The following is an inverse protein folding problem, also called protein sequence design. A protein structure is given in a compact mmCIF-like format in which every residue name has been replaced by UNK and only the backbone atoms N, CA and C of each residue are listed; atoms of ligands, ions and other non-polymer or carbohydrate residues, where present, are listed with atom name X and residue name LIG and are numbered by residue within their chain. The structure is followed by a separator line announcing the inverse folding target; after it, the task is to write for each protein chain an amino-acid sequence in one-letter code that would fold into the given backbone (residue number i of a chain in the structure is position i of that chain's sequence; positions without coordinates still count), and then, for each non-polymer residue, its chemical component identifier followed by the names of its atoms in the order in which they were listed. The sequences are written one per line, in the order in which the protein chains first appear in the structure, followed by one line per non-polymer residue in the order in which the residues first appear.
data_IF_143894214165
#
_entry.id   IF_143894214165
#
_cell.length_a   1.000
_cell.length_b   1.000
_cell.length_c   1.000
_cell.angle_alpha   90.00
_cell.angle_beta   90.00
_cell.angle_gamma   90.00
#
_symmetry.space_group_name_H-M   'P 1'
#
loop_
_entity.id
_entity.type
_entity.pdbx_description
1 polymer ?
#
# COMPACT_ATOMS: atom_id res chain seq x y z
N UNK A 1 57.98 3.67 -48.37
CA UNK A 1 57.11 2.87 -47.48
C UNK A 1 56.37 3.52 -46.49
N UNK A 2 55.12 4.35 -46.89
CA UNK A 2 53.91 5.11 -46.40
C UNK A 2 53.26 4.32 -45.43
N UNK A 3 53.31 4.97 -44.04
CA UNK A 3 52.44 3.95 -43.36
C UNK A 3 51.26 5.18 -43.48
N UNK A 4 49.94 4.55 -43.81
CA UNK A 4 48.93 5.65 -43.31
C UNK A 4 48.42 5.21 -41.88
N UNK A 5 48.08 5.98 -41.07
CA UNK A 5 47.13 6.15 -39.57
C UNK A 5 45.90 6.42 -39.89
N UNK A 6 44.97 5.19 -39.71
CA UNK A 6 43.71 5.52 -40.09
C UNK A 6 42.77 6.08 -38.64
N UNK A 7 42.87 7.04 -38.17
CA UNK A 7 41.63 7.90 -37.36
C UNK A 7 39.95 7.62 -37.88
N UNK A 8 40.25 6.98 -36.56
CA UNK A 8 38.77 6.24 -36.34
C UNK A 8 37.99 7.41 -35.80
N UNK A 9 37.19 8.37 -35.80
CA UNK A 9 36.06 8.84 -35.42
C UNK A 9 34.75 7.71 -34.44
N UNK A 10 35.06 8.27 -32.80
CA UNK A 10 34.58 7.64 -32.36
C UNK A 10 32.97 8.11 -32.04
N UNK A 11 32.06 8.17 -32.68
CA UNK A 11 30.75 8.75 -32.56
C UNK A 11 29.71 8.70 -31.39
N UNK A 12 29.80 9.77 -30.19
CA UNK A 12 29.26 9.55 -29.13
C UNK A 12 27.91 9.76 -29.68
N UNK A 13 26.88 8.24 -29.67
CA UNK A 13 25.65 8.47 -29.47
C UNK A 13 25.10 8.78 -28.50
N UNK A 14 24.88 10.48 -28.05
CA UNK A 14 23.73 10.92 -26.91
C UNK A 14 22.40 9.54 -26.75
N UNK A 15 22.06 8.61 -26.21
CA UNK A 15 20.87 8.01 -25.58
C UNK A 15 20.66 9.01 -25.18
N UNK A 16 19.33 9.85 -25.86
CA UNK A 16 18.06 10.77 -25.21
C UNK A 16 17.69 9.57 -24.52
N UNK A 17 17.94 8.95 -22.83
CA UNK A 17 16.37 8.93 -22.39
C UNK A 17 15.31 9.26 -22.67
N UNK A 18 14.10 8.56 -23.48
CA UNK A 18 13.19 9.23 -23.16
C UNK A 18 12.70 9.09 -21.94
N UNK A 19 11.87 10.32 -21.14
CA UNK A 19 11.20 10.12 -20.06
C UNK A 19 10.25 8.94 -20.45
N UNK A 20 10.23 7.95 -19.79
CA UNK A 20 9.46 6.86 -20.03
C UNK A 20 7.82 7.00 -19.43
N UNK A 21 7.07 7.11 -20.35
CA UNK A 21 5.63 6.69 -19.83
C UNK A 21 5.48 6.31 -18.72
N UNK A 22 5.04 6.74 -17.42
CA UNK A 22 4.77 5.70 -16.46
C UNK A 22 3.71 4.93 -17.15
N UNK A 23 4.26 3.54 -16.78
CA UNK A 23 3.21 2.81 -16.92
C UNK A 23 2.21 2.85 -15.84
N UNK A 24 1.01 2.39 -17.10
CA UNK A 24 -0.22 2.70 -15.73
C UNK A 24 -0.77 1.54 -15.21
N UNK A 25 -1.19 1.46 -14.40
CA UNK A 25 -1.89 0.42 -13.11
C UNK A 25 -2.05 -0.97 -13.91
N UNK A 26 -1.12 -2.24 -13.51
CA UNK A 26 -1.67 -3.65 -14.29
C UNK A 26 -2.55 -4.09 -13.02
N UNK A 27 -3.06 -5.05 -13.18
CA UNK A 27 -3.87 -6.48 -12.69
C UNK A 27 -5.05 -5.74 -11.99
N UNK A 28 -5.88 -5.76 -11.28
CA UNK A 28 -7.51 -5.58 -11.25
C UNK A 28 -7.14 -4.09 -10.75
N UNK A 29 -6.44 -2.95 -10.14
CA UNK A 29 -6.93 -1.75 -10.81
C UNK A 29 -6.16 -1.14 -12.30
N UNK A 30 -6.02 -2.11 -13.17
CA UNK A 30 -5.64 -1.53 -14.38
C UNK A 30 -6.50 -0.68 -14.89
N UNK A 31 -8.13 -0.21 -14.58
CA UNK A 31 -8.56 0.69 -15.06
C UNK A 31 -8.48 2.31 -14.43
N UNK A 32 -7.73 2.18 -13.65
CA UNK A 32 -7.64 3.37 -12.86
C UNK A 32 -6.88 4.65 -13.65
N UNK A 33 -7.17 5.80 -13.82
CA UNK A 33 -7.17 7.11 -14.77
C UNK A 33 -6.82 8.00 -13.80
N UNK A 34 -7.27 8.05 -12.70
CA UNK A 34 -7.33 9.16 -11.24
C UNK A 34 -7.74 10.13 -12.16
N UNK A 35 -7.51 11.32 -11.44
CA UNK A 35 -7.49 12.74 -11.79
C UNK A 35 -7.22 13.27 -13.49
N UNK A 36 -6.89 12.28 -14.19
CA UNK A 36 -6.19 12.16 -15.62
C UNK A 36 -4.82 13.11 -15.90
N UNK A 37 -5.24 14.03 -16.95
CA UNK A 37 -4.99 14.95 -17.42
C UNK A 37 -4.61 16.16 -17.11
N UNK A 38 -5.50 16.35 -15.68
CA UNK A 38 -6.01 17.83 -15.11
C UNK A 38 -4.97 18.50 -14.43
N UNK A 39 -4.39 19.71 -14.80
CA UNK A 39 -3.21 20.62 -14.43
C UNK A 39 -3.14 20.32 -12.58
N UNK A 40 -2.10 20.01 -12.35
CA UNK A 40 -2.05 19.67 -10.62
C UNK A 40 -2.34 20.73 -10.03
N UNK A 41 -2.96 20.83 -8.91
CA UNK A 41 -3.24 21.69 -7.74
C UNK A 41 -2.34 21.79 -6.60
N UNK A 42 -1.29 22.37 -6.12
CA UNK A 42 -0.09 22.26 -5.46
C UNK A 42 -0.83 22.53 -3.86
N UNK A 43 -0.45 21.18 -2.95
CA UNK A 43 -0.91 21.85 -1.71
C UNK A 43 -0.08 21.36 -0.61
N UNK A 44 0.49 22.06 0.26
CA UNK A 44 1.42 22.10 1.37
C UNK A 44 1.14 21.15 2.72
N UNK A 45 0.01 21.21 3.36
CA UNK A 45 -0.66 20.94 4.31
C UNK A 45 -1.62 20.33 4.17
N UNK A 46 -2.09 20.00 5.49
CA UNK A 46 -3.70 18.52 5.63
C UNK A 46 -4.76 19.77 5.17
N UNK A 47 -4.54 20.72 6.02
CA UNK A 47 -6.36 21.27 5.64
C UNK A 47 -6.00 22.25 4.27
N UNK A 48 -5.09 22.07 3.34
CA UNK A 48 -5.11 22.61 2.26
C UNK A 48 -5.36 21.98 1.42
N UNK A 49 -4.73 20.10 1.70
CA UNK A 49 -5.28 19.39 0.87
C UNK A 49 -6.62 19.01 0.96
N UNK A 50 -7.52 18.50 2.13
CA UNK A 50 -8.51 18.49 2.09
C UNK A 50 -9.71 19.84 2.04
N UNK A 51 -9.42 21.09 2.04
CA UNK A 51 -10.05 22.01 1.49
C UNK A 51 -10.35 21.52 -0.27
N UNK A 52 -9.38 21.71 -0.60
CA UNK A 52 -9.55 21.29 -2.47
C UNK A 52 -10.13 19.81 -2.77
N UNK A 53 -9.82 18.75 -2.18
CA UNK A 53 -10.98 18.21 -2.00
C UNK A 53 -12.48 18.38 -1.57
N UNK A 54 -12.51 18.77 -0.93
CA UNK A 54 -14.66 19.25 -0.42
C UNK A 54 -14.59 20.29 -1.60
N UNK A 55 -13.67 21.38 -1.94
CA UNK A 55 -14.43 21.98 -2.70
C UNK A 55 -14.76 21.96 -4.47
N UNK A 56 -13.62 20.38 -5.03
CA UNK A 56 -14.09 19.56 -5.40
C UNK A 56 -15.66 18.86 -6.01
N UNK A 57 -16.00 19.04 -7.43
CA UNK A 57 -17.38 18.84 -7.20
C UNK A 57 -17.54 17.17 -7.15
N UNK A 58 -16.55 16.74 -7.17
CA UNK A 58 -16.66 15.01 -7.32
C UNK A 58 -16.49 14.21 -8.42
N UNK A 59 -16.43 14.58 -9.81
CA UNK A 59 -16.08 14.13 -10.63
C UNK A 59 -15.40 15.10 -12.15
N UNK A 60 -14.81 14.53 -13.02
CA UNK A 60 -14.17 15.29 -13.77
C UNK A 60 -12.85 15.67 -13.79
N UNK A 61 -12.02 15.01 -12.67
CA UNK A 61 -10.96 15.12 -12.54
C UNK A 61 -10.17 15.85 -11.62
N UNK A 62 -9.60 15.42 -10.55
CA UNK A 62 -8.60 16.36 -9.70
C UNK A 62 -7.47 16.22 -9.31
N UNK A 63 -6.45 16.58 -9.54
CA UNK A 63 -4.87 16.05 -9.51
C UNK A 63 -4.12 17.04 -8.44
N UNK A 64 -3.95 16.49 -7.39
CA UNK A 64 -2.98 17.41 -6.31
C UNK A 64 -1.98 16.72 -5.82
N UNK A 65 -0.94 17.97 -5.79
CA UNK A 65 0.24 17.99 -5.63
C UNK A 65 0.90 18.05 -4.47
N UNK A 66 1.00 17.10 -3.91
CA UNK A 66 1.39 17.32 -2.43
C UNK A 66 3.19 18.03 -2.17
N UNK A 67 3.23 18.96 -1.62
CA UNK A 67 4.79 19.74 -0.88
C UNK A 67 5.38 19.44 -0.07
N UNK A 68 4.39 19.19 0.87
CA UNK A 68 4.95 19.66 2.50
C UNK A 68 5.43 18.38 2.65
N UNK A 69 6.25 18.90 3.72
CA UNK A 69 7.47 18.56 4.20
C UNK A 69 7.58 18.34 6.01
N UNK A 70 6.92 17.41 6.34
CA UNK A 70 6.92 16.77 7.73
C UNK A 70 7.98 16.34 8.47
N UNK A 71 8.97 17.44 9.05
CA UNK A 71 10.35 16.88 9.80
C UNK A 71 9.94 15.74 10.52
N UNK A 72 9.99 14.80 10.68
CA UNK A 72 9.77 13.37 11.51
C UNK A 72 10.90 13.23 12.26
N UNK A 73 12.12 13.98 12.71
CA UNK A 73 12.75 14.25 13.75
C UNK A 73 12.36 15.08 14.74
N UNK A 74 11.21 15.93 14.47
CA UNK A 74 10.57 16.37 15.38
C UNK A 74 9.54 15.39 16.77
N UNK A 75 9.57 14.25 16.43
CA UNK A 75 9.29 13.82 17.47
C UNK A 75 9.54 13.03 18.14
N UNK A 76 9.82 13.42 19.20
CA UNK A 76 10.78 12.52 20.36
C UNK A 76 10.58 11.55 21.21
N UNK A 77 9.10 11.23 20.99
CA UNK A 77 8.12 10.46 21.60
C UNK A 77 6.91 9.71 20.96
N UNK A 78 7.03 8.36 19.65
CA UNK A 78 6.70 7.55 19.19
C UNK A 78 4.99 7.66 19.88
N UNK A 79 5.23 7.30 21.04
CA UNK A 79 3.86 6.62 21.85
C UNK A 79 2.86 8.44 22.32
N UNK A 80 3.74 9.26 22.21
CA UNK A 80 3.20 10.31 22.82
C UNK A 80 2.12 10.76 21.59
N UNK A 81 2.77 11.29 20.37
CA UNK A 81 2.58 11.34 19.15
C UNK A 81 1.43 9.90 18.56
N UNK A 82 1.90 9.07 19.06
CA UNK A 82 0.05 8.10 18.82
C UNK A 82 -0.84 8.63 19.32
N UNK A 83 -1.06 9.06 20.68
CA UNK A 83 -2.12 9.23 21.58
C UNK A 83 -2.80 10.88 21.14
N UNK A 84 -1.98 11.44 19.95
CA UNK A 84 -2.80 12.77 19.45
C UNK A 84 -3.99 12.76 18.73
N UNK A 85 -4.97 13.50 18.37
CA UNK A 85 -6.14 13.12 17.81
C UNK A 85 -5.34 12.96 16.34
N UNK A 86 -6.40 11.69 15.72
CA UNK A 86 -5.96 11.36 14.40
C UNK A 86 -6.21 12.25 13.20
N UNK A 87 -5.41 12.89 12.15
CA UNK A 87 -5.19 13.46 11.03
C UNK A 87 -5.34 12.47 9.86
N UNK A 88 -6.71 12.35 9.34
CA UNK A 88 -6.39 11.88 8.11
C UNK A 88 -7.49 12.73 6.86
N UNK A 89 -6.69 12.54 5.52
CA UNK A 89 -7.77 13.23 4.71
C UNK A 89 -9.01 12.53 4.09
N UNK A 90 -9.88 12.74 4.04
CA UNK A 90 -11.11 11.93 3.47
C UNK A 90 -11.39 12.36 1.96
N UNK A 91 -11.53 11.32 0.95
CA UNK A 91 -12.02 11.20 -0.46
C UNK A 91 -13.19 10.47 -0.30
N UNK A 92 -14.68 11.31 0.19
CA UNK A 92 -15.61 10.54 0.44
C UNK A 92 -16.58 10.83 -1.21
N UNK A 93 -17.18 9.90 -1.19
CA UNK A 93 -18.07 9.51 -2.57
C UNK A 93 -17.76 10.39 -3.66
N UNK A 94 -16.06 10.80 -4.12
CA UNK A 94 -15.78 11.50 -4.76
C UNK A 94 -14.79 10.19 -6.27
N UNK A 95 -14.76 10.61 -7.38
CA UNK A 95 -13.83 9.94 -8.28
C UNK A 95 -12.78 10.70 -8.99
N UNK A 96 -12.48 10.58 -9.77
CA UNK A 96 -11.26 10.83 -10.83
C UNK A 96 -10.90 11.95 -9.89
N UNK A 97 -9.65 10.97 -8.67
CA UNK A 97 -8.71 11.91 -8.02
C UNK A 97 -7.82 11.16 -7.98
N UNK A 98 -6.02 12.28 -8.20
CA UNK A 98 -4.80 11.82 -7.87
C UNK A 98 -4.25 12.39 -7.02
N UNK A 99 -4.13 12.01 -5.90
CA UNK A 99 -3.09 12.40 -4.52
C UNK A 99 -1.65 11.79 -5.06
N UNK A 100 -0.57 13.06 -5.48
CA UNK A 100 0.84 12.93 -5.59
C UNK A 100 1.85 13.57 -5.09
N UNK A 101 2.62 12.99 -4.03
CA UNK A 101 4.25 13.43 -3.86
C UNK A 101 4.66 14.07 -4.32
N UNK A 102 5.16 15.54 -4.12
CA UNK A 102 6.36 16.28 -4.95
C UNK A 102 7.65 15.21 -3.92
N UNK A 103 8.92 15.82 -4.94
CA UNK A 103 10.01 15.46 -4.43
C UNK A 103 10.45 15.93 -2.97
N UNK A 104 10.75 14.88 -2.27
CA UNK A 104 11.40 15.03 -0.83
C UNK A 104 9.93 15.78 -0.12
N UNK A 105 8.83 15.37 -0.39
CA UNK A 105 7.56 16.09 0.19
C UNK A 105 7.48 14.80 1.63
N UNK A 106 6.82 14.49 2.41
CA UNK A 106 6.68 14.26 3.84
C UNK A 106 5.12 14.57 4.39
N UNK A 107 4.89 13.67 5.06
CA UNK A 107 3.36 13.68 5.30
C UNK A 107 3.15 12.59 6.72
N UNK A 108 2.85 13.70 7.87
CA UNK A 108 2.45 13.15 9.26
C UNK A 108 0.87 12.99 9.43
N UNK A 109 0.17 12.65 8.42
CA UNK A 109 -1.79 12.79 8.08
C UNK A 109 -1.83 11.45 7.30
N UNK A 110 -2.88 10.58 7.05
CA UNK A 110 -3.49 9.69 6.63
C UNK A 110 -4.26 10.28 5.34
N UNK A 111 -4.28 8.93 4.62
CA UNK A 111 -5.32 9.32 3.28
C UNK A 111 -6.63 8.28 3.18
N UNK A 112 -7.99 8.44 3.79
CA UNK A 112 -8.81 7.68 3.39
C UNK A 112 -9.75 7.76 2.54
N UNK A 113 -10.01 6.72 1.50
CA UNK A 113 -11.01 6.81 0.25
C UNK A 113 -11.97 6.07 1.24
N UNK A 114 -13.60 6.69 0.79
CA UNK A 114 -14.33 6.41 1.54
C UNK A 114 -15.87 6.22 0.99
N UNK A 115 -16.70 5.61 1.14
CA UNK A 115 -17.91 5.24 0.87
C UNK A 115 -17.90 5.06 -1.38
N UNK A 116 -18.49 5.69 -1.70
CA UNK A 116 -18.61 5.42 -2.99
C UNK A 116 -17.86 6.40 -3.82
N UNK A 117 -16.37 6.63 -3.52
CA UNK A 117 -15.19 6.98 -4.19
C UNK A 117 -14.57 6.05 -5.16
N UNK A 118 -14.51 6.50 -6.55
CA UNK A 118 -13.33 5.13 -7.18
C UNK A 118 -12.72 6.44 -8.33
N UNK A 119 -12.04 5.47 -8.63
CA UNK A 119 -11.25 5.91 -9.52
C UNK A 119 -9.81 6.85 -9.29
N UNK A 120 -9.01 6.58 -8.23
CA UNK A 120 -8.13 7.42 -7.29
C UNK A 120 -7.48 6.68 -7.07
N UNK A 121 -5.88 7.72 -7.19
CA UNK A 121 -4.38 7.21 -7.42
C UNK A 121 -3.89 8.18 -6.15
N UNK A 122 -3.20 7.50 -5.47
CA UNK A 122 -2.69 7.68 -4.41
C UNK A 122 -0.56 7.34 -4.62
N UNK A 123 0.02 8.07 -4.80
CA UNK A 123 1.19 8.14 -5.65
C UNK A 123 2.39 9.23 -5.07
N UNK A 124 3.90 8.45 -4.73
CA UNK A 124 5.22 9.24 -4.50
C UNK A 124 4.90 9.68 -3.16
N UNK A 125 3.84 9.27 -1.98
CA UNK A 125 3.61 9.73 -0.67
C UNK A 125 4.53 9.51 0.09
N UNK A 126 5.57 9.98 0.69
CA UNK A 126 6.01 9.67 2.08
C UNK A 126 5.13 10.21 3.27
N UNK A 127 4.48 8.74 3.85
CA UNK A 127 3.47 8.75 4.86
C UNK A 127 3.86 8.05 6.07
N UNK A 128 4.36 9.02 7.41
CA UNK A 128 5.01 7.85 8.64
C UNK A 128 3.97 8.87 9.52
N UNK A 129 4.46 7.75 11.07
CA UNK A 129 4.44 8.11 12.31
C UNK A 129 3.12 8.94 12.75
N UNK A 130 2.03 8.26 12.35
CA UNK A 130 1.15 9.13 12.32
C UNK A 130 -0.07 9.56 13.61
N UNK A 131 -0.06 10.08 14.08
CA UNK A 131 -1.31 10.48 15.05
C UNK A 131 -2.45 9.70 15.12
N UNK A 132 -3.03 9.41 16.29
CA UNK A 132 -4.41 8.71 16.37
C UNK A 132 -5.08 7.30 16.73
N UNK A 133 -3.84 6.91 17.18
CA UNK A 133 -3.50 5.57 17.36
C UNK A 133 -4.47 5.00 16.71
N UNK A 134 -4.75 3.70 17.14
CA UNK A 134 -5.45 2.39 16.21
C UNK A 134 -6.30 2.61 15.52
N UNK A 135 -6.84 3.99 15.33
CA UNK A 135 -7.65 4.61 14.40
C UNK A 135 -7.45 5.31 13.22
N UNK A 136 -6.15 5.18 12.85
CA UNK A 136 -5.01 5.88 12.02
C UNK A 136 -4.36 4.95 11.05
N UNK A 137 -5.40 5.07 10.03
CA UNK A 137 -4.24 3.52 8.75
C UNK A 137 -3.52 5.40 7.85
N UNK A 138 -2.21 4.77 7.44
CA UNK A 138 -1.65 5.57 6.52
C UNK A 138 -2.22 5.75 4.99
N UNK A 139 -2.57 4.43 4.75
CA UNK A 139 -3.75 4.82 3.37
C UNK A 139 -5.00 3.63 3.64
N UNK A 140 -5.97 4.09 3.53
CA UNK A 140 -7.08 3.07 4.44
C UNK A 140 -8.38 3.76 3.15
N UNK A 141 -8.94 2.42 2.62
CA UNK A 141 -10.21 2.49 2.04
C UNK A 141 -11.12 1.48 2.06
N UNK A 142 -12.39 2.29 2.40
CA UNK A 142 -13.72 1.55 3.35
C UNK A 142 -14.76 2.01 2.27
N UNK A 143 -15.75 0.83 2.50
CA UNK A 143 -16.85 1.04 1.97
C UNK A 143 -18.40 1.62 3.04
N UNK A 144 -19.03 1.39 2.59
CA UNK A 144 -20.28 2.29 3.72
C UNK A 144 -21.51 2.04 2.92
N UNK A 145 -22.19 2.53 4.16
CA UNK A 145 -24.16 2.86 3.42
C UNK A 145 -23.79 3.56 1.64
N UNK A 146 -23.32 4.10 1.22
CA UNK A 146 -22.99 4.72 0.25
C UNK A 146 -22.59 4.12 -1.13
N UNK A 147 -21.78 3.34 -0.49
CA UNK A 147 -21.11 2.56 -1.90
C UNK A 147 -19.48 1.56 -1.16
N UNK A 148 -19.06 1.07 -2.12
CA UNK A 148 -17.76 0.55 -1.80
C UNK A 148 -16.63 1.30 -2.63
N UNK A 149 -15.71 1.66 -2.74
CA UNK A 149 -13.81 2.24 -3.30
C UNK A 149 -13.72 1.09 -4.25
N UNK A 150 -13.46 1.68 -5.24
CA UNK A 150 -12.99 0.71 -6.39
C UNK A 150 -12.38 1.80 -7.93
N UNK A 151 -11.62 0.92 -8.94
CA UNK A 151 -10.45 1.04 -9.49
C UNK A 151 -9.41 2.21 -8.27
N UNK A 152 -8.37 1.79 -7.63
CA UNK A 152 -7.74 2.38 -6.71
C UNK A 152 -6.47 1.69 -7.03
N UNK A 153 -5.21 3.00 -7.47
CA UNK A 153 -4.34 2.40 -7.45
C UNK A 153 -3.49 3.10 -6.51
N UNK A 154 -2.72 2.55 -5.52
CA UNK A 154 -1.72 2.67 -4.48
C UNK A 154 -0.08 2.40 -4.73
N UNK A 155 0.66 3.38 -5.00
CA UNK A 155 1.75 3.31 -6.18
C UNK A 155 3.27 4.16 -5.64
N UNK A 156 4.34 3.78 -5.75
CA UNK A 156 5.27 4.17 -5.61
C UNK A 156 4.89 5.08 -3.79
N UNK A 157 4.88 4.37 -2.94
CA UNK A 157 5.00 5.14 -1.82
C UNK A 157 5.72 4.89 -0.48
N UNK A 158 6.15 5.38 0.39
CA UNK A 158 6.75 5.42 1.17
C UNK A 158 6.23 5.35 2.58
N UNK A 159 5.66 3.98 3.03
CA UNK A 159 4.73 4.12 4.30
C UNK A 159 5.49 3.36 5.48
N UNK A 160 5.56 3.89 7.09
CA UNK A 160 6.45 4.06 7.69
C UNK A 160 5.33 4.20 8.92
N UNK A 161 5.80 3.19 10.11
CA UNK A 161 5.39 3.67 11.48
C UNK A 161 6.49 3.52 12.65
N UNK A 162 5.85 2.59 13.95
CA UNK A 162 6.96 2.45 14.59
C UNK A 162 6.69 0.84 14.92
N UNK A 163 7.62 0.03 15.51
CA UNK A 163 7.59 -1.46 16.48
C UNK A 163 7.47 -1.47 17.60
N UNK A 164 7.28 0.39 18.42
CA UNK A 164 6.98 0.62 19.86
C UNK A 164 5.99 0.18 20.29
N UNK A 165 5.70 -0.91 21.46
CA UNK A 165 3.92 -0.70 21.74
C UNK A 165 4.05 0.32 22.87
N UNK A 166 2.61 0.50 22.52
CA UNK A 166 2.45 1.96 23.74
C UNK A 166 1.71 1.54 24.59
N UNK A 167 1.70 2.22 25.92
CA UNK A 167 1.25 2.00 26.85
C UNK A 167 -0.31 2.75 26.27
N UNK A 168 -1.59 1.61 26.41
CA UNK A 168 -2.86 1.14 26.58
C UNK A 168 -3.46 1.31 24.78
N UNK A 169 -2.64 0.23 23.68
CA UNK A 169 -2.58 0.21 22.66
C UNK A 169 -3.15 -1.37 22.93
N UNK A 170 -4.09 -1.69 22.23
CA UNK A 170 -4.66 -3.03 21.83
C UNK A 170 -3.52 -4.40 21.49
N UNK A 171 -4.00 -4.18 20.40
CA UNK A 171 -2.88 -5.60 20.02
C UNK A 171 -1.28 -5.00 18.93
N UNK A 172 -1.46 -3.54 18.42
CA UNK A 172 -0.64 -2.30 18.06
C UNK A 172 -0.62 -1.38 18.51
N UNK A 173 0.52 -0.80 18.65
CA UNK A 173 0.40 1.01 18.60
C UNK A 173 -0.44 1.73 16.85
N UNK A 174 0.53 1.07 16.43
CA UNK A 174 0.57 1.28 14.19
C UNK A 174 -0.62 0.46 13.99
N UNK A 175 -1.28 0.22 13.76
CA UNK A 175 -2.66 -0.52 12.70
C UNK A 175 -2.77 -0.16 11.40
N UNK A 176 -2.57 -0.58 10.35
CA UNK A 176 -2.95 -0.11 9.07
C UNK A 176 -1.81 0.86 8.48
N UNK A 177 -0.94 0.28 7.65
CA UNK A 177 -0.21 0.49 6.63
C UNK A 177 -1.11 0.57 5.17
N UNK A 178 -1.95 0.00 4.56
CA UNK A 178 -2.83 0.10 3.51
C UNK A 178 -3.54 -0.76 3.87
N UNK A 179 -4.75 -0.40 4.15
CA UNK A 179 -6.38 -1.07 4.81
C UNK A 179 -7.18 -1.12 4.11
N UNK A 180 -7.84 -2.37 3.51
CA UNK A 180 -8.81 -2.13 2.88
C UNK A 180 -10.31 -2.92 3.71
N UNK A 181 -11.71 -2.19 3.29
CA UNK A 181 -12.25 -2.72 4.33
C UNK A 181 -13.88 -2.37 4.04
N UNK A 182 -14.82 -3.34 3.93
CA UNK A 182 -16.13 -3.36 3.69
C UNK A 182 -16.28 -3.48 2.38
N UNK A 183 -15.88 -4.48 1.52
CA UNK A 183 -15.80 -4.48 0.52
C UNK A 183 -15.19 -3.62 -0.83
N UNK A 184 -14.42 -3.13 -0.31
CA UNK A 184 -13.51 -2.81 -1.55
C UNK A 184 -12.80 -3.72 -2.49
N UNK A 185 -12.62 -2.75 -3.85
CA UNK A 185 -12.23 -3.86 -5.28
C UNK A 185 -11.91 -3.10 -5.99
N UNK A 186 -11.01 -4.44 -7.15
CA UNK A 186 -10.28 -3.71 -7.97
C UNK A 186 -9.20 -2.53 -8.18
N UNK A 187 -8.19 -3.12 -6.80
CA UNK A 187 -7.39 -2.16 -6.15
C UNK A 187 -6.18 -2.74 -6.88
N UNK A 188 -4.66 -2.01 -7.24
CA UNK A 188 -3.63 -2.13 -7.20
C UNK A 188 -2.70 -1.60 -6.49
N UNK A 189 -1.90 -2.28 -5.57
CA UNK A 189 -0.43 -1.82 -4.64
C UNK A 189 0.57 -2.05 -5.34
N UNK A 190 1.22 -1.35 -5.39
CA UNK A 190 2.80 -1.35 -6.50
C UNK A 190 3.48 -0.71 -6.29
N UNK A 191 4.90 -0.76 -6.11
CA UNK A 191 5.94 -0.40 -5.95
C UNK A 191 6.28 0.67 -4.52
N UNK A 192 5.63 0.34 -3.35
CA UNK A 192 5.51 0.71 -2.20
C UNK A 192 6.61 0.27 -1.33
N UNK A 193 7.14 0.65 -0.37
CA UNK A 193 8.25 0.48 0.60
C UNK A 193 6.92 0.94 1.47
N UNK A 194 7.20 -0.23 2.26
CA UNK A 194 6.50 -0.71 3.58
C UNK A 194 7.13 -0.86 4.66
N UNK A 195 7.51 0.05 5.93
CA UNK A 195 8.60 -0.07 6.87
C UNK A 195 7.82 -0.17 8.64
N UNK A 196 8.75 -0.58 8.99
CA UNK A 196 8.41 -0.60 10.60
C UNK A 196 6.70 -0.68 11.44
N UNK A 197 6.35 -1.41 10.77
CA UNK A 197 5.06 -1.69 10.80
C UNK A 197 4.29 -2.69 11.87
N UNK A 198 3.26 -2.94 12.73
CA UNK A 198 3.09 -4.06 13.25
C UNK A 198 1.86 -4.71 12.55
N UNK A 199 0.95 -3.86 11.89
CA UNK A 199 0.08 -4.56 11.18
C UNK A 199 -0.17 -4.13 9.55
N UNK A 200 0.37 -4.14 8.67
CA UNK A 200 0.85 -3.55 7.31
C UNK A 200 -0.68 -3.32 6.58
N UNK A 201 -1.04 -4.64 6.16
CA UNK A 201 -2.04 -4.44 4.77
C UNK A 201 -3.32 -5.38 5.18
N UNK A 202 -4.15 -5.02 5.47
CA UNK A 202 -5.69 -5.78 5.61
C UNK A 202 -6.64 -5.91 4.38
N UNK A 203 -6.99 -6.46 3.69
CA UNK A 203 -8.13 -6.92 3.04
C UNK A 203 -9.31 -7.57 3.60
N UNK A 204 -10.85 -6.82 3.98
CA UNK A 204 -11.59 -7.44 4.89
C UNK A 204 -11.65 -7.39 5.85
N UNK A 205 -12.00 -6.07 7.02
CA UNK A 205 -11.72 -6.10 8.41
C UNK A 205 -12.17 -7.29 9.44
N UNK A 206 -13.20 -8.06 9.04
CA UNK A 206 -13.58 -8.95 9.97
C UNK A 206 -14.31 -10.28 9.25
N UNK A 207 -14.19 -11.37 10.19
CA UNK A 207 -14.34 -12.74 9.34
C UNK A 207 -15.84 -12.92 9.12
N UNK A 208 -16.49 -11.47 10.00
CA UNK A 208 -18.26 -11.66 8.95
C UNK A 208 -18.52 -10.42 8.13
N UNK A 209 -17.30 -9.90 7.54
CA UNK A 209 -17.59 -8.95 6.40
C UNK A 209 -17.85 -10.11 5.06
N UNK A 210 -19.19 -10.26 4.67
CA UNK A 210 -19.17 -11.05 3.60
C UNK A 210 -18.99 -10.12 2.15
N UNK A 211 -19.64 -9.05 2.26
CA UNK A 211 -19.06 -8.10 0.86
C UNK A 211 -17.46 -8.06 0.36
N UNK A 212 -16.54 -8.41 1.28
CA UNK A 212 -15.36 -8.53 0.82
C UNK A 212 -14.89 -10.06 -0.08
N UNK A 213 -16.21 -10.58 -0.33
CA UNK A 213 -16.14 -11.52 -1.30
C UNK A 213 -15.87 -10.36 -2.77
N UNK A 214 -16.48 -9.19 -3.00
CA UNK A 214 -16.08 -9.05 -3.88
C UNK A 214 -15.23 -8.46 -4.31
N UNK A 215 -13.60 -8.54 -3.36
CA UNK A 215 -12.61 -8.11 -3.47
C UNK A 215 -11.52 -8.86 -4.63
N UNK A 216 -11.24 -7.61 -5.14
CA UNK A 216 -9.97 -8.52 -6.53
C UNK A 216 -9.05 -7.29 -6.34
N UNK A 217 -7.76 -8.09 -5.74
CA UNK A 217 -6.52 -6.80 -5.23
C UNK A 217 -5.58 -7.44 -5.92
N UNK A 218 -4.63 -6.87 -6.62
CA UNK A 218 -2.64 -6.74 -6.61
C UNK A 218 -2.24 -6.34 -5.56
N UNK A 219 -0.80 -7.26 -5.70
CA UNK A 219 0.14 -6.82 -4.93
C UNK A 219 1.67 -6.94 -5.90
N UNK A 220 2.08 -5.72 -6.39
CA UNK A 220 3.21 -6.21 -6.91
C UNK A 220 4.16 -5.26 -6.95
N UNK A 221 5.56 -5.67 -7.10
CA UNK A 221 6.78 -4.85 -6.87
C UNK A 221 7.19 -4.00 -5.14
N UNK A 222 6.33 -4.93 -4.44
CA UNK A 222 6.50 -4.09 -3.47
C UNK A 222 7.63 -4.35 -2.44
N UNK A 223 8.43 -3.60 -1.65
CA UNK A 223 8.84 -3.87 -0.44
C UNK A 223 8.29 -3.70 0.79
N UNK A 224 8.67 -5.03 1.58
CA UNK A 224 7.98 -4.85 3.16
C UNK A 224 9.11 -5.45 3.79
N UNK A 225 9.62 -4.36 5.18
CA UNK A 225 10.61 -5.11 6.02
C UNK A 225 10.60 -4.47 7.43
N UNK A 226 10.99 -5.12 7.93
CA UNK A 226 11.18 -4.95 9.65
C UNK A 226 9.72 -4.99 10.37
N UNK A 227 8.69 -5.84 9.72
CA UNK A 227 7.29 -5.75 9.94
C UNK A 227 6.63 -6.86 11.05
N UNK A 228 5.82 -6.98 11.38
CA UNK A 228 5.19 -7.66 12.49
C UNK A 228 4.11 -8.80 11.67
N UNK A 229 3.19 -8.58 10.56
CA UNK A 229 2.32 -8.92 10.08
C UNK A 229 1.25 -8.63 9.30
N UNK A 230 0.26 -9.42 9.00
CA UNK A 230 -0.58 -8.79 7.83
C UNK A 230 0.01 -8.56 6.44
N UNK A 231 1.08 -9.35 5.52
CA UNK A 231 1.82 -8.86 4.44
C UNK A 231 1.30 -9.20 3.40
N UNK A 232 0.01 -9.02 2.35
CA UNK A 232 -1.28 -8.84 3.41
C UNK A 232 -2.33 -10.00 3.94
N UNK A 233 -3.10 -9.24 4.84
CA UNK A 233 -3.94 -10.17 5.31
C UNK A 233 -4.83 -10.43 4.31
N UNK A 234 -5.06 -11.28 3.77
CA UNK A 234 -7.06 -11.23 3.11
C UNK A 234 -8.28 -12.18 3.88
N UNK A 235 -9.42 -11.79 3.85
CA UNK A 235 -10.20 -12.27 3.77
C UNK A 235 -10.78 -12.15 3.07
N UNK A 236 -11.73 -14.02 2.31
CA UNK A 236 -12.20 -13.33 1.06
C UNK A 236 -12.13 -13.33 -0.38
N UNK A 237 -12.64 -12.83 -1.41
CA UNK A 237 -12.46 -12.10 -2.33
C UNK A 237 -10.39 -12.83 -3.38
N UNK A 238 -10.47 -12.22 -4.07
CA UNK A 238 -9.15 -12.71 -5.02
C UNK A 238 -8.06 -11.53 -5.08
N UNK A 239 -7.19 -12.21 -4.57
CA UNK A 239 -5.60 -11.59 -5.10
C UNK A 239 -4.56 -11.83 -5.87
N UNK A 240 -3.88 -11.36 -6.57
CA UNK A 240 -2.35 -11.74 -7.04
C UNK A 240 -1.73 -11.00 -6.46
N UNK A 241 -0.45 -11.90 -6.10
CA UNK A 241 0.68 -11.61 -5.32
C UNK A 241 2.20 -11.64 -5.75
N UNK A 242 2.69 -10.59 -6.74
CA UNK A 242 3.95 -10.98 -7.39
C UNK A 242 4.51 -10.20 -6.85
N UNK A 243 6.18 -11.07 -7.56
CA UNK A 243 7.61 -9.79 -7.65
C UNK A 243 7.71 -9.07 -6.31
N UNK A 244 6.82 -9.16 -5.30
CA UNK A 244 7.24 -8.30 -3.78
C UNK A 244 8.23 -8.82 -3.43
N UNK A 245 9.06 -8.07 -2.46
CA UNK A 245 10.17 -8.49 -1.63
C UNK A 245 9.71 -8.00 -0.28
N UNK A 246 9.78 -9.40 0.51
CA UNK A 246 9.67 -9.79 2.10
C UNK A 246 10.61 -10.23 3.27
N UNK A 247 11.14 -9.07 3.84
CA UNK A 247 12.15 -9.10 4.43
C UNK A 247 11.61 -8.71 6.37
N UNK A 248 12.46 -9.38 7.23
CA UNK A 248 12.05 -9.20 8.74
C UNK A 248 10.93 -9.27 8.89
N UNK A 249 10.07 -10.21 8.76
CA UNK A 249 8.64 -10.57 8.84
C UNK A 249 8.13 -11.34 10.44
N UNK A 250 8.13 -10.74 11.33
CA UNK A 250 8.41 -11.87 12.60
C UNK A 250 7.41 -12.62 13.33
N UNK A 251 5.94 -12.61 12.69
CA UNK A 251 4.70 -13.25 12.79
C UNK A 251 4.08 -13.76 12.11
N UNK A 252 3.84 -13.18 10.48
CA UNK A 252 3.23 -13.77 9.38
C UNK A 252 3.21 -13.08 8.25
N UNK A 253 3.54 -13.45 7.30
CA UNK A 253 3.52 -12.30 5.84
C UNK A 253 2.43 -12.58 5.45
N UNK A 254 1.92 -13.45 4.03
CA UNK A 254 0.64 -13.56 3.45
C UNK A 254 -0.28 -14.36 4.25
N UNK A 255 -1.58 -13.95 4.72
CA UNK A 255 -2.13 -14.37 5.38
C UNK A 255 -3.55 -14.79 4.82
N UNK A 256 -3.98 -15.71 4.13
CA UNK A 256 -5.19 -15.85 3.40
C UNK A 256 -6.41 -16.76 4.91
N UNK A 257 -7.51 -15.79 4.74
CA UNK A 257 -8.39 -16.08 6.08
C UNK A 257 -9.74 -16.55 5.23
N UNK A 258 -10.81 -17.23 5.45
CA UNK A 258 -12.12 -17.23 5.71
C UNK A 258 -12.40 -17.52 3.79
N UNK A 259 -12.36 -18.15 3.47
CA UNK A 259 -12.09 -18.95 2.08
C UNK A 259 -11.57 -17.73 0.73
N UNK A 260 -10.49 -16.97 0.89
CA UNK A 260 -10.07 -16.37 0.20
C UNK A 260 -9.08 -16.94 -0.35
N UNK A 261 -8.44 -16.43 -1.49
CA UNK A 261 -8.19 -17.35 -2.89
C UNK A 261 -7.06 -16.40 -3.13
N UNK A 262 -5.48 -17.07 -2.77
CA UNK A 262 -4.32 -16.32 -3.93
C UNK A 262 -3.58 -16.63 -4.67
N UNK A 263 -3.57 -15.59 -5.35
CA UNK A 263 -2.20 -16.41 -6.70
C UNK A 263 -0.98 -15.52 -6.11
N UNK A 264 0.47 -16.52 -6.36
CA UNK A 264 1.21 -15.94 -5.39
C UNK A 264 2.29 -16.22 -6.26
N UNK A 265 3.26 -15.57 -6.94
CA UNK A 265 4.08 -15.65 -8.03
C UNK A 265 5.31 -15.13 -7.66
N UNK A 266 6.41 -15.83 -7.65
CA UNK A 266 7.97 -14.70 -8.11
C UNK A 266 8.19 -13.81 -6.94
N UNK A 267 7.70 -14.34 -5.91
CA UNK A 267 8.04 -13.69 -4.55
C UNK A 267 9.14 -13.59 -4.05
N UNK A 268 10.01 -12.90 -3.67
CA UNK A 268 11.21 -13.11 -2.60
C UNK A 268 10.69 -12.72 -1.06
N UNK A 269 11.16 -14.50 -0.29
CA UNK A 269 10.60 -14.30 1.24
C UNK A 269 12.79 -14.61 1.96
N UNK A 270 12.57 -13.35 2.67
CA UNK A 270 14.11 -13.22 3.97
C UNK A 270 13.41 -13.50 5.11
N UNK A 271 14.28 -13.87 6.00
CA UNK A 271 13.85 -13.76 7.51
C UNK A 271 12.35 -13.89 7.57
N UNK A 272 11.46 -14.60 7.45
CA UNK A 272 9.97 -14.42 7.84
C UNK A 272 9.87 -15.72 8.31
N UNK A 273 8.80 -15.41 9.78
CA UNK A 273 7.56 -16.56 10.30
C UNK A 273 6.79 -16.65 9.04
N UNK A 274 6.14 -17.92 9.23
CA UNK A 274 4.88 -18.30 7.66
C UNK A 274 5.01 -17.48 6.93
N UNK A 275 5.46 -17.35 5.69
CA UNK A 275 5.57 -16.82 4.61
C UNK A 275 4.01 -16.44 4.02
N UNK A 276 3.64 -17.78 3.89
CA UNK A 276 2.35 -18.07 3.37
C UNK A 276 1.13 -18.92 4.63
N UNK A 277 -0.03 -18.53 4.96
CA UNK A 277 -0.50 -19.31 6.19
C UNK A 277 -1.68 -19.04 6.15
N UNK A 278 -2.64 -19.22 6.87
CA UNK A 278 -4.46 -19.11 7.10
C UNK A 278 -4.12 -19.66 8.73
N UNK A 279 -3.14 -18.79 9.22
CA UNK A 279 -2.96 -18.66 10.84
C UNK A 279 -4.56 -18.00 11.60
N UNK A 280 -5.02 -18.33 12.63
CA UNK A 280 -6.01 -17.40 13.21
C UNK A 280 -7.28 -16.82 12.44
N UNK A 281 -7.84 -17.94 11.88
CA UNK A 281 -9.20 -18.34 10.67
C UNK A 281 -10.28 -19.45 11.49
N UNK A 282 -11.74 -18.95 11.34
CA UNK A 282 -12.30 -20.15 11.49
C UNK A 282 -12.49 -20.88 10.31
N UNK A 283 -12.12 -20.11 8.82
CA UNK A 283 -12.27 -21.15 7.91
C UNK A 283 -10.77 -20.53 6.99
N UNK A 284 -10.09 -21.83 6.78
CA UNK A 284 -9.48 -21.56 5.88
C UNK A 284 -9.37 -21.01 4.67
N UNK A 285 -8.00 -20.32 4.02
CA UNK A 285 -8.05 -19.74 2.85
C UNK A 285 -7.18 -20.92 2.11
N UNK A 286 -7.11 -20.41 0.45
CA UNK A 286 -6.43 -20.72 -0.52
C UNK A 286 -5.62 -20.13 -1.11
N UNK A 287 -4.33 -21.00 -1.74
CA UNK A 287 -3.26 -20.41 -2.34
C UNK A 287 -2.80 -21.04 -3.87
N UNK A 288 -2.34 -20.81 -4.78
CA UNK A 288 -1.37 -21.13 -5.64
C UNK A 288 -0.01 -20.49 -5.44
N UNK A 289 0.94 -21.67 -5.15
CA UNK A 289 2.51 -20.99 -5.47
C UNK A 289 3.16 -21.44 -6.56
N UNK A 290 3.70 -20.08 -6.86
CA UNK A 290 4.31 -20.45 -8.78
C UNK A 290 5.23 -19.57 -8.18
N UNK A 291 6.98 -20.10 -8.71
CA UNK A 291 8.30 -19.69 -8.61
C UNK A 291 8.48 -18.93 -7.42
N UNK A 292 8.39 -18.62 -6.35
CA UNK A 292 8.82 -17.94 -5.51
C UNK A 292 9.59 -18.26 -4.80
N UNK A 293 10.61 -17.24 -4.02
CA UNK A 293 11.84 -17.62 -3.50
C UNK A 293 12.14 -17.74 -2.49
N UNK A 294 12.35 -18.89 -1.63
CA UNK A 294 12.29 -18.82 -0.42
C UNK A 294 13.92 -18.54 0.04
N UNK A 295 14.31 -17.48 0.47
CA UNK A 295 15.48 -17.69 1.14
C UNK A 295 15.92 -17.71 2.65
N UNK A 296 17.13 -17.35 3.12
CA UNK A 296 17.26 -17.98 4.42
C UNK A 296 16.22 -17.08 5.52
N UNK A 297 16.55 -17.95 7.03
CA UNK A 297 15.94 -17.65 7.91
C UNK A 297 14.00 -17.54 7.85
N UNK A 298 13.70 -18.20 7.15
CA UNK A 298 12.77 -19.27 7.27
C UNK A 298 11.97 -19.84 8.40
N UNK A 299 10.93 -19.45 8.87
CA UNK A 299 10.10 -20.21 9.95
C UNK A 299 9.11 -20.39 9.89
N UNK A 300 8.18 -21.69 9.92
CA UNK A 300 6.92 -22.38 9.38
C UNK A 300 6.86 -22.43 10.64
N UNK A 301 5.64 -21.84 11.70
CA UNK A 301 4.79 -22.13 12.37
C UNK A 301 3.55 -22.29 12.31
N UNK A 302 3.26 -22.88 12.58
CA UNK A 302 1.43 -23.37 12.30
C UNK A 302 0.80 -23.25 14.14
N UNK A 303 0.72 -22.47 14.86
CA UNK A 303 0.15 -22.63 15.85
C UNK A 303 -1.25 -23.06 16.45
N UNK A 304 -1.56 -22.67 15.12
CA UNK A 304 -3.19 -23.11 14.89
C UNK A 304 -3.83 -24.33 14.48
N UNK A 305 -2.51 -24.94 14.09
CA UNK A 305 -2.90 -26.06 13.29
C UNK A 305 -3.23 -26.03 11.65
N UNK A 306 -3.10 -24.89 11.29
CA UNK A 306 -2.64 -24.48 9.38
C UNK A 306 -1.61 -24.98 9.32
N UNK A 307 -2.00 -26.22 8.32
CA UNK A 307 -1.18 -26.70 7.45
C UNK A 307 -0.06 -25.75 6.42
N UNK A 308 0.66 -25.56 6.21
CA UNK A 308 1.37 -24.82 4.78
C UNK A 308 0.81 -25.66 3.45
N UNK A 309 0.05 -25.25 2.68
CA UNK A 309 -0.81 -25.75 1.69
C UNK A 309 0.50 -26.18 0.85
N UNK A 310 0.75 -26.56 0.37
CA UNK A 310 1.70 -26.46 -1.27
C UNK A 310 1.10 -26.21 -2.21
#
# INVERSE_FOLDING_TARGET
MTSKTLQGALALALSACAAGAIAGPVGYGAATTGGGNKVPVNVATFEAMQSAIDSYSGSGGLVLNYTGKFDFGTIKDVCAQWKLPAKTVQIKNKSDVTIKGANGSAANFGIRVVGNAHNVIIQNMTIGLLQGGEDADSISLEGNSSGEPSKIWVDHNTVFASLTKCSGAGDASFDGGIDMKKGVHHVTVSYNYVYNYQKVALNGYSDSDTKNSAARTTYHHNRFENVESRVPLQRRGLSHIYNNYFNNVTTSGINVRMGGIAKIESNYFENIKNPVTSRDSSEIGYWDLINNYVGSGITWGTPDGSKPYA
#
